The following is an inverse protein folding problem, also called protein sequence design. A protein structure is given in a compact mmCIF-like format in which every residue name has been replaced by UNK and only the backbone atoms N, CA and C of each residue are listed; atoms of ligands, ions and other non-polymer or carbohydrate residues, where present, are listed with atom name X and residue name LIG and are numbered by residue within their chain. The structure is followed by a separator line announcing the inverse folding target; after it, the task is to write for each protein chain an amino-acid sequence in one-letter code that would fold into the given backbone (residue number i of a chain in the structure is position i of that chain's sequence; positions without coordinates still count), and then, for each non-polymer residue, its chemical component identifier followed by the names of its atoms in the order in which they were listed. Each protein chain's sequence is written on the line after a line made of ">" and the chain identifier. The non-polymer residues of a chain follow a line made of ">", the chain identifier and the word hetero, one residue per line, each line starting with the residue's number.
data_IF_166491786001
#
_entry.id   IF_166491786001
#
_cell.length_a   1.000
_cell.length_b   1.000
_cell.length_c   1.000
_cell.angle_alpha   90.00
_cell.angle_beta   90.00
_cell.angle_gamma   90.00
#
_symmetry.space_group_name_H-M   'P 1'
#
loop_
_entity.id
_entity.type
_entity.pdbx_description
1 polymer ?
#
# COMPACT_ATOMS: atom_id res chain seq x y z
N UNK A 1 -8.91 -39.81 -11.46
CA UNK A 1 -8.57 -38.44 -12.17
C UNK A 1 -8.04 -37.48 -10.86
N UNK A 2 -8.61 -37.93 -9.48
CA UNK A 2 -7.93 -36.95 -7.91
C UNK A 2 -6.75 -36.41 -7.86
N UNK A 3 -5.92 -38.05 -8.55
CA UNK A 3 -4.34 -38.01 -7.81
C UNK A 3 -3.77 -37.15 -9.81
N UNK A 4 -4.40 -37.15 -10.16
CA UNK A 4 -3.71 -36.00 -11.56
C UNK A 4 -3.84 -34.91 -11.32
N UNK A 5 -4.83 -34.72 -10.82
CA UNK A 5 -5.61 -32.85 -10.80
C UNK A 5 -4.37 -32.48 -9.58
N UNK A 6 -3.99 -33.17 -8.33
CA UNK A 6 -3.48 -32.86 -7.32
C UNK A 6 -2.30 -32.63 -7.65
N UNK A 7 -1.19 -33.07 -8.43
CA UNK A 7 -0.38 -33.42 -9.77
C UNK A 7 -0.22 -32.03 -10.34
N UNK A 8 -1.05 -31.90 -11.09
CA UNK A 8 -1.14 -30.71 -11.83
C UNK A 8 -0.95 -29.45 -11.09
N UNK A 9 -2.18 -29.00 -10.19
CA UNK A 9 -1.79 -28.17 -8.60
C UNK A 9 -0.77 -28.39 -8.38
N UNK A 10 0.02 -28.91 -7.90
CA UNK A 10 1.20 -28.77 -7.19
C UNK A 10 2.38 -28.26 -8.15
N UNK A 11 1.97 -28.70 -9.64
CA UNK A 11 3.55 -28.39 -10.40
C UNK A 11 3.34 -26.97 -10.91
N UNK A 12 1.50 -26.48 -10.92
CA UNK A 12 1.25 -25.39 -10.88
C UNK A 12 2.02 -24.42 -10.16
N UNK A 13 1.90 -24.39 -8.67
CA UNK A 13 2.67 -23.90 -7.41
C UNK A 13 3.99 -24.41 -7.75
N UNK A 14 4.48 -24.89 -8.39
CA UNK A 14 5.69 -25.03 -8.50
C UNK A 14 7.06 -24.71 -9.09
N UNK A 15 6.04 -24.45 -10.39
CA UNK A 15 6.51 -23.22 -10.99
C UNK A 15 6.21 -21.59 -10.80
N UNK A 16 5.02 -21.92 -10.67
CA UNK A 16 5.14 -20.50 -9.73
C UNK A 16 6.25 -20.18 -9.27
N UNK A 17 6.34 -20.96 -7.75
CA UNK A 17 7.60 -20.67 -7.19
C UNK A 17 8.66 -20.52 -7.88
N UNK A 18 8.89 -21.41 -9.02
CA UNK A 18 10.52 -20.84 -9.54
C UNK A 18 10.54 -19.80 -10.00
N UNK A 19 9.48 -18.87 -10.88
CA UNK A 19 9.65 -17.68 -11.46
C UNK A 19 9.73 -16.24 -10.19
N UNK A 20 9.60 -16.85 -9.18
CA UNK A 20 9.97 -15.82 -7.92
C UNK A 20 11.38 -15.25 -8.35
N UNK A 21 11.24 -13.73 -8.10
CA UNK A 21 12.81 -12.87 -8.20
C UNK A 21 13.78 -13.22 -7.21
N UNK A 22 14.93 -14.40 -7.54
CA UNK A 22 16.00 -14.61 -7.15
C UNK A 22 16.63 -13.72 -5.95
N UNK A 23 16.74 -12.06 -6.36
CA UNK A 23 17.01 -11.23 -5.41
C UNK A 23 16.07 -10.04 -4.86
N UNK A 24 15.49 -10.33 -4.02
CA UNK A 24 14.18 -9.31 -3.56
C UNK A 24 14.55 -8.72 -2.07
N UNK A 25 15.20 -7.81 -1.98
CA UNK A 25 15.35 -6.92 -0.63
C UNK A 25 13.74 -6.83 -0.37
N UNK A 26 13.31 -7.60 0.34
CA UNK A 26 11.93 -7.81 1.08
C UNK A 26 12.13 -6.27 2.07
N UNK A 27 13.14 -5.84 2.56
CA UNK A 27 13.20 -4.70 3.73
C UNK A 27 12.91 -3.64 2.65
N UNK A 28 13.80 -3.01 2.09
CA UNK A 28 13.85 -2.14 0.87
C UNK A 28 12.54 -2.07 -0.06
N UNK A 29 11.93 -3.32 -0.07
CA UNK A 29 10.86 -2.80 -0.96
C UNK A 29 9.64 -2.52 0.03
N UNK A 30 9.94 -3.21 1.37
CA UNK A 30 8.52 -2.53 1.71
C UNK A 30 8.87 -0.86 2.53
N UNK A 31 10.14 -0.83 3.03
CA UNK A 31 10.45 1.18 2.73
C UNK A 31 9.83 2.01 1.87
N UNK A 32 10.12 1.14 0.59
CA UNK A 32 9.88 2.26 -0.17
C UNK A 32 8.21 2.29 -0.75
N UNK A 33 7.67 0.82 -0.84
CA UNK A 33 5.64 0.99 -0.40
C UNK A 33 5.05 1.51 0.59
N UNK A 34 5.73 1.73 1.61
CA UNK A 34 5.58 2.21 3.09
C UNK A 34 5.34 3.80 2.33
N UNK A 35 7.07 4.23 2.06
CA UNK A 35 7.14 5.52 2.14
C UNK A 35 5.78 6.38 0.92
N UNK A 36 5.69 5.46 0.04
CA UNK A 36 4.85 6.27 -1.01
C UNK A 36 3.88 5.91 -0.69
N UNK A 37 3.18 4.90 0.24
CA UNK A 37 1.81 4.89 0.82
C UNK A 37 1.47 6.12 1.68
N UNK A 38 2.16 5.87 2.76
CA UNK A 38 1.96 7.22 3.75
C UNK A 38 2.34 8.12 3.06
N UNK A 39 3.25 9.16 2.47
CA UNK A 39 3.41 10.54 1.39
C UNK A 39 2.18 10.73 0.60
N UNK A 40 1.48 9.64 0.00
CA UNK A 40 0.31 9.64 -1.13
C UNK A 40 -0.99 10.00 0.08
N UNK A 41 -0.78 9.23 1.67
CA UNK A 41 -1.69 9.62 2.30
C UNK A 41 -2.06 11.01 2.91
N UNK A 42 -0.32 11.33 3.35
CA UNK A 42 -0.23 12.78 3.92
C UNK A 42 -1.00 13.62 2.65
N UNK A 43 -0.66 13.33 1.56
CA UNK A 43 -0.89 14.62 0.28
C UNK A 43 -2.18 14.95 0.52
N UNK A 44 -3.39 13.31 0.36
CA UNK A 44 -4.66 13.38 0.05
C UNK A 44 -5.50 13.98 1.56
N UNK A 45 -5.18 12.91 2.58
CA UNK A 45 -5.61 13.60 4.03
C UNK A 45 -5.61 15.03 4.43
N UNK A 46 -4.26 15.49 4.33
CA UNK A 46 -3.47 16.70 4.10
C UNK A 46 -3.94 18.16 3.78
N UNK A 47 -4.77 17.75 2.07
CA UNK A 47 -5.65 18.45 1.15
C UNK A 47 -7.14 18.24 1.65
N UNK A 48 -7.24 17.23 1.82
CA UNK A 48 -8.81 17.34 2.93
C UNK A 48 -8.56 18.03 3.82
N UNK A 49 -7.59 17.87 5.11
CA UNK A 49 -7.54 19.04 6.47
C UNK A 49 -7.15 19.93 5.98
N UNK A 50 -7.12 20.06 4.76
CA UNK A 50 -6.95 21.81 4.96
C UNK A 50 -8.49 22.45 3.95
N UNK A 51 -8.75 21.48 3.25
CA UNK A 51 -10.00 22.32 2.49
C UNK A 51 -11.10 22.49 3.45
N UNK A 52 -11.22 21.53 4.50
CA UNK A 52 -12.40 21.13 5.09
C UNK A 52 -11.95 20.96 6.68
N UNK A 53 -11.48 21.93 7.51
CA UNK A 53 -10.27 21.50 8.60
C UNK A 53 -11.75 21.37 9.74
N UNK A 54 -12.46 21.95 9.81
CA UNK A 54 -13.98 21.80 10.78
C UNK A 54 -14.54 20.35 10.73
N UNK A 55 -14.07 19.22 9.58
CA UNK A 55 -15.04 18.00 10.00
C UNK A 55 -13.76 16.98 10.30
N UNK A 56 -12.60 17.26 10.21
CA UNK A 56 -11.37 16.44 10.78
C UNK A 56 -10.88 16.11 12.07
N UNK A 57 -11.10 14.91 12.53
CA UNK A 57 -11.23 14.56 13.61
C UNK A 57 -11.13 15.43 14.88
N UNK A 58 -10.34 15.56 15.89
CA UNK A 58 -10.60 15.83 17.02
C UNK A 58 -10.58 16.95 17.01
N UNK A 59 -10.45 17.65 15.94
CA UNK A 59 -10.57 19.37 15.50
C UNK A 59 -12.39 20.11 15.45
N UNK A 60 -13.20 18.84 15.77
CA UNK A 60 -14.77 19.55 15.48
C UNK A 60 -14.87 19.87 16.81
N UNK A 61 -14.04 20.02 18.15
CA UNK A 61 -14.57 20.91 19.25
C UNK A 61 -13.50 22.22 19.05
N UNK A 62 -12.57 21.77 18.51
CA UNK A 62 -11.10 23.49 18.55
C UNK A 62 -11.71 24.37 17.41
N UNK A 63 -12.62 24.26 16.64
CA UNK A 63 -12.99 25.30 15.71
C UNK A 63 -14.38 26.13 16.02
N UNK A 64 -13.80 27.44 17.30
CA UNK A 64 -14.89 28.51 18.10
C UNK A 64 -14.08 29.31 18.00
N UNK A 65 -12.34 29.73 18.38
CA UNK A 65 -11.82 30.87 18.93
C UNK A 65 -11.01 31.48 17.85
N UNK A 66 -10.86 32.35 16.77
CA UNK A 66 -10.31 32.97 16.41
C UNK A 66 -9.35 32.79 15.95
N UNK A 67 -8.94 32.19 15.34
CA UNK A 67 -7.48 32.09 14.33
C UNK A 67 -7.72 31.59 12.49
N UNK A 68 -8.47 32.42 12.02
CA UNK A 68 -8.46 32.34 11.07
C UNK A 68 -8.44 34.14 9.89
N UNK A 69 -7.79 34.97 10.02
CA UNK A 69 -7.77 36.10 9.64
C UNK A 69 -7.04 36.24 7.95
N UNK A 70 -7.50 36.56 7.50
CA UNK A 70 -7.05 37.15 6.19
C UNK A 70 -7.13 35.70 4.86
N UNK A 71 -6.64 34.77 5.14
CA UNK A 71 -6.48 33.35 4.30
C UNK A 71 -7.75 32.67 5.18
N UNK A 72 -7.66 32.50 6.34
CA UNK A 72 -8.32 31.47 6.82
C UNK A 72 -8.03 30.60 7.54
N UNK A 73 -6.16 30.64 7.53
CA UNK A 73 -5.17 29.35 7.79
C UNK A 73 -4.72 29.77 9.37
N UNK A 74 -4.93 29.52 10.64
CA UNK A 74 -4.03 29.90 11.55
C UNK A 74 -2.36 29.23 11.47
N UNK A 75 -1.48 28.73 12.06
CA UNK A 75 -0.50 28.52 12.06
C UNK A 75 -0.37 27.17 11.76
N UNK A 76 -1.75 26.42 12.32
CA UNK A 76 -1.50 24.66 12.12
C UNK A 76 -1.99 24.48 10.70
N UNK A 77 -2.41 25.18 9.96
CA UNK A 77 -3.06 25.42 8.98
C UNK A 77 -2.14 25.52 7.49
N UNK A 78 -0.71 26.67 8.04
CA UNK A 78 0.18 26.64 7.49
C UNK A 78 1.70 25.38 7.33
N UNK A 79 1.62 25.01 8.86
CA UNK A 79 2.44 24.10 9.02
C UNK A 79 1.86 22.58 8.71
N UNK A 80 0.28 22.50 8.28
CA UNK A 80 0.28 21.36 7.37
C UNK A 80 0.21 21.75 5.93
N UNK A 81 0.29 22.82 5.40
CA UNK A 81 0.45 23.22 3.85
C UNK A 81 1.74 22.77 3.51
N UNK A 82 2.65 23.36 4.55
CA UNK A 82 4.04 22.81 4.81
C UNK A 82 4.40 21.30 3.87
N UNK A 83 3.93 20.77 5.19
CA UNK A 83 3.81 19.18 5.33
C UNK A 83 3.41 18.59 4.07
N UNK A 84 2.27 18.86 3.64
CA UNK A 84 1.69 18.57 2.18
C UNK A 84 2.51 19.02 1.20
N UNK A 85 3.31 20.18 0.70
CA UNK A 85 4.23 20.94 -0.03
C UNK A 85 4.87 19.57 0.23
N UNK A 86 5.68 19.49 0.91
CA UNK A 86 7.17 18.40 1.68
C UNK A 86 6.70 17.04 0.64
N UNK A 87 5.55 16.60 1.01
CA UNK A 87 4.94 15.53 0.55
C UNK A 87 5.22 15.89 -1.16
N UNK A 88 4.50 16.59 -2.04
CA UNK A 88 4.35 17.07 -3.28
C UNK A 88 5.83 16.89 -3.95
N UNK A 89 7.14 17.45 -3.14
CA UNK A 89 8.11 17.95 -3.70
C UNK A 89 9.05 16.32 -3.21
N UNK A 90 8.34 15.53 -2.00
CA UNK A 90 8.98 14.45 -2.13
C UNK A 90 8.37 13.53 -3.90
N UNK A 91 7.06 13.54 -3.90
CA UNK A 91 6.48 12.63 -4.94
C UNK A 91 7.13 13.09 -6.68
N UNK A 92 7.69 14.61 -6.38
CA UNK A 92 8.26 14.81 -8.04
C UNK A 92 9.74 14.35 -7.89
N UNK A 93 10.38 14.46 -6.98
CA UNK A 93 11.64 14.27 -6.61
C UNK A 93 11.78 12.34 -6.82
N UNK A 94 11.19 11.75 -6.56
CA UNK A 94 10.90 10.09 -6.44
C UNK A 94 9.87 10.20 -7.32
N UNK A 95 9.62 10.54 -8.29
CA UNK A 95 8.50 9.83 -9.29
C UNK A 95 8.72 9.01 -9.99
N UNK A 96 10.04 8.77 -10.39
CA UNK A 96 10.61 7.46 -10.58
C UNK A 96 10.50 5.93 -9.62
N UNK A 97 10.46 6.29 -8.46
CA UNK A 97 10.08 5.20 -7.36
C UNK A 97 8.49 5.22 -7.60
N UNK A 98 7.93 5.95 -7.02
CA UNK A 98 6.84 5.92 -7.06
C UNK A 98 6.24 4.93 -8.86
N UNK A 99 6.55 5.40 -10.07
CA UNK A 99 6.02 4.57 -10.89
C UNK A 99 6.15 3.68 -10.78
N UNK A 100 7.26 3.23 -10.31
CA UNK A 100 8.04 1.61 -10.13
C UNK A 100 7.09 0.66 -9.13
N UNK A 101 6.49 1.30 -7.98
CA UNK A 101 6.08 0.89 -7.23
C UNK A 101 4.55 0.63 -7.61
N UNK A 102 3.69 1.80 -8.40
CA UNK A 102 2.42 1.26 -9.07
C UNK A 102 2.78 0.20 -10.37
N UNK A 103 3.89 0.58 -11.08
CA UNK A 103 4.02 -0.53 -11.91
C UNK A 103 3.76 -1.81 -10.99
N UNK A 104 4.74 -2.16 -10.29
CA UNK A 104 4.78 -3.16 -9.44
C UNK A 104 3.43 -3.61 -8.89
N UNK A 105 2.58 -2.80 -8.40
CA UNK A 105 1.50 -3.00 -7.47
C UNK A 105 0.54 -3.70 -9.15
N UNK A 106 0.54 -2.89 -10.11
CA UNK A 106 -0.38 -2.71 -10.97
C UNK A 106 0.28 -4.07 -12.43
N UNK A 107 0.92 -4.06 -12.47
CA UNK A 107 2.00 -4.61 -13.62
C UNK A 107 1.66 -6.37 -13.87
N UNK A 108 1.57 -7.06 -12.86
CA UNK A 108 0.79 -8.27 -12.46
C UNK A 108 -0.52 -8.36 -13.06
N UNK A 109 -1.31 -7.42 -13.61
CA UNK A 109 -2.71 -7.28 -14.41
C UNK A 109 -2.74 -6.39 -15.64
N UNK A 110 -1.11 -5.94 -16.26
CA UNK A 110 -1.51 -5.45 -17.22
C UNK A 110 -0.50 -5.87 -18.15
N UNK A 111 0.54 -6.68 -17.91
CA UNK A 111 1.57 -6.91 -19.03
C UNK A 111 1.37 -8.37 -19.79
N UNK A 112 1.36 -8.57 -20.94
CA UNK A 112 1.32 -9.41 -21.49
C UNK A 112 2.92 -10.26 -21.68
N UNK A 113 2.94 -11.33 -21.29
CA UNK A 113 4.67 -12.16 -21.00
C UNK A 113 4.47 -13.41 -21.79
N UNK A 114 4.37 -13.04 -23.27
CA UNK A 114 5.47 -13.81 -24.12
C UNK A 114 6.65 -13.81 -23.34
N UNK A 115 7.18 -15.34 -23.76
CA UNK A 115 8.75 -15.54 -23.53
C UNK A 115 9.16 -16.24 -22.12
N UNK A 116 8.23 -16.51 -20.95
CA UNK A 116 8.88 -16.92 -19.93
C UNK A 116 8.05 -17.95 -19.60
N UNK A 117 9.30 -19.13 -19.89
CA UNK A 117 9.25 -21.29 -19.39
C UNK A 117 8.63 -20.96 -18.15
N UNK A 118 8.77 -20.62 -16.95
CA UNK A 118 8.10 -20.88 -15.94
C UNK A 118 6.78 -20.76 -15.96
N UNK A 119 6.23 -19.56 -16.85
CA UNK A 119 4.78 -19.14 -16.30
C UNK A 119 4.00 -19.58 -18.01
N UNK A 120 4.69 -20.26 -18.46
CA UNK A 120 4.03 -21.24 -19.32
C UNK A 120 3.85 -22.43 -18.92
N UNK A 121 4.73 -23.14 -18.18
CA UNK A 121 4.46 -24.17 -17.43
C UNK A 121 3.81 -23.97 -16.29
N UNK A 122 3.35 -23.00 -15.88
CA UNK A 122 2.51 -22.69 -14.45
C UNK A 122 0.90 -22.60 -15.32
N UNK A 123 0.60 -21.66 -16.43
CA UNK A 123 -0.39 -21.69 -17.04
C UNK A 123 -1.40 -23.13 -17.50
N UNK A 124 -0.30 -23.93 -17.78
CA UNK A 124 -0.24 -25.51 -18.59
C UNK A 124 -0.81 -26.21 -17.50
N UNK A 125 -0.14 -26.32 -16.88
CA UNK A 125 -0.36 -26.97 -15.14
C UNK A 125 -1.94 -26.34 -14.27
N UNK A 126 -2.14 -24.91 -14.33
CA UNK A 126 -3.37 -25.07 -13.97
C UNK A 126 -4.78 -25.21 -15.05
N UNK A 127 -4.64 -24.89 -16.27
CA UNK A 127 -5.49 -25.35 -17.53
C UNK A 127 -5.53 -27.01 -17.42
N UNK A 128 -5.09 -27.85 -16.85
CA UNK A 128 -5.21 -29.18 -16.34
C UNK A 128 -5.42 -29.53 -15.04
N UNK A 129 -5.95 -28.29 -13.69
CA UNK A 129 -6.49 -28.33 -13.01
C UNK A 129 -7.85 -28.24 -12.74
N UNK A 130 -8.52 -28.73 -11.81
CA UNK A 130 -10.03 -28.80 -11.76
C UNK A 130 -9.99 -27.23 -10.99
N UNK A 131 -11.29 -26.99 -11.34
CA UNK A 131 -12.09 -25.29 -11.20
C UNK A 131 -11.83 -24.89 -9.93
N UNK A 132 -12.18 -25.70 -8.81
CA UNK A 132 -11.75 -25.72 -7.48
C UNK A 132 -9.99 -25.27 -7.08
N UNK A 133 -9.24 -26.11 -7.44
CA UNK A 133 -7.68 -25.89 -7.66
C UNK A 133 -7.03 -24.49 -8.08
N UNK A 134 -7.85 -24.63 -9.66
CA UNK A 134 -7.57 -23.02 -9.62
C UNK A 134 -8.07 -21.91 -9.08
N UNK A 135 -9.33 -21.74 -8.34
CA UNK A 135 -9.70 -21.15 -7.35
C UNK A 135 -8.66 -20.54 -6.33
N UNK A 136 -8.41 -21.93 -5.59
CA UNK A 136 -7.37 -21.89 -4.65
C UNK A 136 -6.67 -21.19 -4.94
N UNK A 137 -5.67 -21.23 -5.69
CA UNK A 137 -4.68 -20.92 -6.59
C UNK A 137 -4.49 -19.73 -6.70
N UNK A 138 -5.89 -19.05 -7.27
CA UNK A 138 -5.98 -17.46 -7.33
C UNK A 138 -6.25 -16.80 -5.81
N UNK A 139 -6.56 -17.08 -5.18
CA UNK A 139 -7.03 -16.81 -3.54
C UNK A 139 -5.56 -16.77 -3.41
N UNK A 140 -4.71 -17.96 -3.35
CA UNK A 140 -3.47 -18.20 -2.59
C UNK A 140 -2.00 -16.75 -2.81
N UNK A 141 -2.18 -17.01 -4.60
CA UNK A 141 -1.44 -16.02 -5.25
C UNK A 141 -2.07 -14.83 -5.74
N UNK A 142 -2.93 -14.80 -6.17
CA UNK A 142 -3.57 -13.48 -6.82
C UNK A 142 -4.03 -12.73 -5.37
N UNK A 143 -5.09 -12.78 -4.70
CA UNK A 143 -6.15 -12.57 -4.11
C UNK A 143 -5.27 -11.77 -3.03
N UNK A 144 -5.01 -12.37 -2.05
CA UNK A 144 -4.08 -12.88 -0.89
C UNK A 144 -3.34 -11.52 -0.69
N UNK A 145 -2.23 -11.53 -1.51
CA UNK A 145 -1.54 -10.39 -1.47
C UNK A 145 -1.78 -8.83 -1.99
N UNK A 146 -2.92 -9.03 -2.80
CA UNK A 146 -3.73 -8.08 -3.12
C UNK A 146 -4.47 -7.35 -1.35
N UNK A 147 -4.50 -7.98 -1.03
CA UNK A 147 -5.55 -7.71 0.12
C UNK A 147 -4.76 -7.43 1.13
N UNK A 148 -3.46 -8.08 1.22
CA UNK A 148 -2.15 -7.47 1.95
C UNK A 148 -2.16 -5.98 1.65
N UNK A 149 -1.69 -5.78 0.44
CA UNK A 149 -0.92 -4.69 -0.21
C UNK A 149 -2.09 -3.55 0.21
N UNK A 150 -3.52 -3.67 0.08
CA UNK A 150 -4.63 -2.33 0.42
C UNK A 150 -4.59 -2.59 1.88
N UNK A 151 -4.81 -3.25 2.38
CA UNK A 151 -4.22 -3.66 4.16
C UNK A 151 -3.18 -2.31 4.55
N UNK A 152 -1.79 -2.74 4.16
CA UNK A 152 -0.64 -2.54 4.14
C UNK A 152 -1.19 -0.20 3.86
N UNK A 153 -1.36 -0.29 2.52
CA UNK A 153 -1.54 1.31 2.26
C UNK A 153 -2.41 2.18 3.14
N UNK A 154 -4.02 0.92 3.84
CA UNK A 154 -4.73 1.30 4.72
C UNK A 154 -4.04 1.99 6.23
N UNK A 155 -3.64 0.75 6.33
CA UNK A 155 -2.10 1.17 7.81
C UNK A 155 -1.43 2.38 7.52
N UNK A 156 -0.81 2.82 6.46
CA UNK A 156 0.45 3.74 5.89
C UNK A 156 -1.05 4.75 6.25
N UNK A 157 -2.06 5.01 5.20
CA UNK A 157 -3.27 6.05 5.34
C UNK A 157 -3.65 6.62 6.60
N UNK A 158 -3.88 5.54 7.54
CA UNK A 158 -3.94 5.58 8.72
C UNK A 158 -3.08 6.18 9.72
N UNK A 159 -1.83 6.07 9.61
CA UNK A 159 -0.25 6.45 10.18
C UNK A 159 -0.44 8.37 9.95
N UNK A 160 -0.95 8.27 8.24
CA UNK A 160 -0.79 9.28 7.71
C UNK A 160 -1.83 10.30 8.57
N UNK A 161 -3.40 10.13 8.46
CA UNK A 161 -3.92 10.43 9.61
C UNK A 161 -3.68 11.22 10.69
N UNK A 162 -3.20 10.25 11.40
CA UNK A 162 -2.77 11.28 12.77
C UNK A 162 -2.41 12.32 12.80
N UNK A 163 -0.93 11.71 12.07
CA UNK A 163 -0.10 12.70 11.60
C UNK A 163 -0.77 14.42 11.97
N UNK A 164 -1.87 14.10 10.39
CA UNK A 164 -2.22 15.46 10.09
C UNK A 164 -3.29 15.87 11.20
N UNK A 165 -3.66 15.07 12.07
CA UNK A 165 -4.96 15.45 12.92
C UNK A 165 -4.34 15.61 14.31
N UNK A 166 -2.97 15.72 14.74
CA UNK A 166 -2.04 16.12 15.69
C UNK A 166 -1.92 16.75 15.00
N UNK A 167 -1.02 17.69 13.68
CA UNK A 167 -0.80 18.68 13.14
C UNK A 167 -1.79 20.09 13.39
N UNK A 168 -3.20 19.82 13.23
CA UNK A 168 -4.39 20.47 12.95
C UNK A 168 -5.17 20.46 14.92
N UNK A 169 -5.02 19.64 15.29
CA UNK A 169 -5.14 20.01 16.47
C UNK A 169 -3.12 20.60 17.58
N UNK A 170 -2.61 21.37 17.07
CA UNK A 170 -1.80 21.78 17.64
C UNK A 170 -1.01 20.80 18.40
N UNK A 171 -0.97 19.51 18.65
CA UNK A 171 -0.32 18.83 18.87
C UNK A 171 -1.00 18.42 20.39
N UNK A 172 -1.75 18.76 21.12
CA UNK A 172 -2.60 18.87 21.63
C UNK A 172 -3.74 17.58 22.28
N UNK A 173 -2.87 16.41 21.35
CA UNK A 173 -3.91 14.74 21.04
C UNK A 173 -3.04 13.96 22.61
N UNK A 174 -4.02 13.47 22.65
CA UNK A 174 -3.70 12.26 24.45
C UNK A 174 -2.27 11.40 23.37
N UNK A 175 -1.54 10.51 24.49
CA UNK A 175 -0.24 9.49 23.76
C UNK A 175 -1.26 9.04 23.41
N UNK A 176 -2.01 8.04 23.10
CA UNK A 176 -3.00 7.03 22.18
C UNK A 176 -2.60 7.34 20.69
N UNK A 177 -2.85 8.52 20.30
CA UNK A 177 -2.37 8.95 19.03
C UNK A 177 -0.86 8.71 18.28
N UNK A 178 0.18 9.27 19.16
CA UNK A 178 1.06 9.13 18.46
C UNK A 178 1.93 7.42 18.66
N UNK A 179 1.36 6.78 19.63
CA UNK A 179 1.34 5.54 19.54
C UNK A 179 0.69 4.82 18.07
N UNK A 180 -0.71 4.92 18.22
CA UNK A 180 -1.86 4.25 16.86
C UNK A 180 -0.75 4.94 15.82
N UNK A 181 -0.35 6.12 15.54
CA UNK A 181 0.68 6.61 14.42
C UNK A 181 1.70 5.70 13.89
N UNK A 182 2.16 5.58 15.52
CA UNK A 182 3.85 4.15 15.17
C UNK A 182 3.41 2.78 15.16
N UNK A 183 2.11 2.30 15.57
CA UNK A 183 1.89 1.10 15.56
C UNK A 183 1.30 0.60 13.88
N UNK A 184 0.31 1.74 13.45
CA UNK A 184 -0.23 1.49 12.09
C UNK A 184 0.96 1.36 10.76
N UNK A 185 2.46 2.45 11.56
CA UNK A 185 3.35 2.07 10.71
C UNK A 185 3.61 1.27 10.53
N UNK A 186 4.32 0.50 11.78
CA UNK A 186 4.89 -0.92 11.66
C UNK A 186 4.15 -1.83 10.77
N UNK A 187 2.85 -1.72 11.29
CA UNK A 187 2.10 -2.96 10.77
C UNK A 187 2.07 -2.40 9.20
N UNK A 188 2.16 -1.43 8.67
CA UNK A 188 1.70 -1.21 7.22
C UNK A 188 3.63 -1.85 6.82
N UNK A 189 4.51 -1.65 6.85
CA UNK A 189 5.61 -1.63 6.72
C UNK A 189 6.14 -3.62 6.73
N UNK A 190 5.31 -4.04 8.07
CA UNK A 190 5.08 -5.45 7.78
C UNK A 190 4.52 -6.38 6.81
N UNK A 191 3.31 -5.50 7.25
CA UNK A 191 2.45 -6.11 5.69
C UNK A 191 3.23 -6.17 4.31
N UNK A 192 3.43 -4.99 4.15
CA UNK A 192 4.52 -4.67 2.97
C UNK A 192 5.50 -5.92 2.62
N UNK A 193 6.76 -5.89 3.51
CA UNK A 193 7.33 -6.98 3.80
C UNK A 193 6.79 -8.60 3.25
N UNK A 194 5.52 -8.83 3.96
CA UNK A 194 5.30 -9.98 3.80
C UNK A 194 4.60 -10.00 2.40
N UNK A 195 4.26 -9.15 1.46
CA UNK A 195 3.48 -9.10 0.36
C UNK A 195 4.83 -8.61 -0.65
N UNK A 196 5.94 -8.25 -0.68
CA UNK A 196 7.30 -8.18 -1.36
C UNK A 196 7.35 -9.87 -2.29
N UNK A 197 7.19 -10.63 -1.96
CA UNK A 197 7.32 -11.82 -2.62
C UNK A 197 6.47 -11.90 -3.58
N UNK A 198 5.03 -11.82 -2.73
CA UNK A 198 3.91 -12.29 -3.14
C UNK A 198 3.81 -11.37 -4.95
N UNK A 199 3.60 -9.91 -4.34
CA UNK A 199 3.70 -8.76 -5.67
C UNK A 199 4.72 -8.93 -6.51
N UNK A 200 5.81 -9.51 -6.21
CA UNK A 200 6.35 -9.73 -7.27
C UNK A 200 6.23 -11.38 -7.78
N UNK A 201 5.41 -11.88 -7.54
CA UNK A 201 5.24 -13.54 -7.95
C UNK A 201 4.05 -13.02 -9.18
N UNK A 202 2.94 -12.72 -8.92
CA UNK A 202 1.77 -12.71 -9.29
C UNK A 202 1.76 -12.27 -11.13
N UNK A 203 1.02 -13.46 -11.57
CA UNK A 203 0.68 -13.26 -13.27
C UNK A 203 -0.43 -14.32 -13.78
N UNK A 204 -1.48 -14.92 -12.67
CA UNK A 204 -1.73 -16.34 -13.44
C UNK A 204 -3.66 -15.86 -12.64
N UNK A 205 -4.35 -14.48 -12.82
CA UNK A 205 -5.54 -14.51 -12.91
C UNK A 205 -5.86 -13.80 -14.21
#
# INVERSE_FOLDING_TARGET
>A
MARREHGAYSDAVKWTKLGRPRRLNRASFAGRCWQNSFAAGVIVLGSIGLLSPSTYGQTRGFSARGQFGALGLGWPGWALAGIVLLGLVYSLVHREGIRWTVVRVIDPWRRPLEENPNYEGAVGALGASSDANRTRYLWRFVYKPLAQAVLATFFAFSSAYFLVDATLAQFQVGWQQPVLGVVNSIASALLWRLTAVGVSTYRLA
#
